data_IF_433477680161
#
_entry.id   IF_433477680161
#
_cell.length_a   1.000
_cell.length_b   1.000
_cell.length_c   1.000
_cell.angle_alpha   90.00
_cell.angle_beta   90.00
_cell.angle_gamma   90.00
#
_symmetry.space_group_name_H-M   'P 1'
#
loop_
_entity.id
_entity.type
_entity.pdbx_description
1 polymer ?
#
# COMPACT_ATOMS: atom_id res chain seq x y z
N UNK A 1 -23.86 3.10 5.03
CA UNK A 1 -24.29 2.41 6.51
C UNK A 1 -23.64 1.39 7.14
N UNK A 2 -23.39 1.17 8.39
CA UNK A 2 -22.40 0.12 8.76
C UNK A 2 -23.75 -0.51 9.67
N UNK A 3 -23.68 -1.64 9.49
CA UNK A 3 -25.14 -2.47 9.89
C UNK A 3 -25.04 -2.74 11.30
N UNK A 4 -26.06 -3.55 12.33
CA UNK A 4 -26.17 -3.68 13.63
C UNK A 4 -25.25 -4.85 13.35
N UNK A 5 -25.14 -5.99 12.48
CA UNK A 5 -24.27 -7.02 12.68
C UNK A 5 -22.87 -6.26 12.59
N UNK A 6 -22.12 -5.59 11.89
CA UNK A 6 -20.78 -4.96 11.71
C UNK A 6 -20.67 -3.99 13.15
N UNK A 7 -21.43 -3.73 13.43
CA UNK A 7 -21.28 -2.65 15.05
C UNK A 7 -20.97 -3.51 15.97
N UNK A 8 -21.78 -4.74 15.93
CA UNK A 8 -21.18 -6.22 17.08
C UNK A 8 -20.26 -6.42 16.92
N UNK A 9 -19.69 -7.15 15.30
CA UNK A 9 -18.29 -7.35 15.07
C UNK A 9 -17.39 -6.19 15.54
N UNK A 10 -17.45 -4.95 15.45
CA UNK A 10 -16.04 -3.49 15.64
C UNK A 10 -16.44 -3.31 17.08
N UNK A 11 -17.48 -3.48 17.66
CA UNK A 11 -17.44 -3.84 19.42
C UNK A 11 -16.49 -5.27 19.95
N UNK A 12 -16.71 -6.05 18.75
CA UNK A 12 -15.69 -7.50 19.56
C UNK A 12 -16.57 -8.17 20.67
N UNK A 13 -18.53 -8.08 20.29
CA UNK A 13 -18.86 -8.68 21.48
C UNK A 13 -20.49 -9.84 20.30
N UNK A 14 -20.32 -10.39 20.99
CA UNK A 14 -21.49 -10.79 20.36
C UNK A 14 -22.67 -10.06 20.08
N UNK A 15 -23.70 -10.55 19.09
CA UNK A 15 -24.80 -9.72 18.85
C UNK A 15 -25.60 -9.72 20.12
N UNK A 16 -26.04 -8.20 20.69
CA UNK A 16 -26.85 -8.22 21.92
C UNK A 16 -26.23 -8.38 22.93
N UNK A 17 -25.28 -8.82 23.22
CA UNK A 17 -24.60 -8.19 24.03
C UNK A 17 -23.54 -6.86 24.54
N UNK A 18 -23.33 -6.43 25.58
CA UNK A 18 -22.41 -5.21 26.27
C UNK A 18 -21.02 -6.13 27.25
N UNK A 19 -20.48 -4.79 26.71
CA UNK A 19 -19.35 -5.22 27.29
C UNK A 19 -18.76 -3.62 27.80
N UNK A 20 -18.22 -3.64 28.99
CA UNK A 20 -17.35 -2.22 29.68
C UNK A 20 -15.83 -2.01 30.19
N UNK A 21 -15.86 -0.91 29.60
CA UNK A 21 -14.07 -0.85 29.90
C UNK A 21 -14.12 0.26 30.37
N UNK A 22 -13.30 0.34 31.49
CA UNK A 22 -12.60 1.38 32.44
C UNK A 22 -11.98 2.42 31.53
N UNK A 23 -11.61 3.43 31.14
CA UNK A 23 -10.65 4.39 30.76
C UNK A 23 -9.38 4.78 31.53
N UNK A 24 -8.25 4.09 31.41
CA UNK A 24 -7.48 4.48 32.71
C UNK A 24 -7.00 6.15 32.55
N UNK A 25 -6.46 6.44 31.53
CA UNK A 25 -6.09 7.82 30.84
C UNK A 25 -5.23 7.70 29.48
N UNK A 26 -4.62 8.79 29.07
CA UNK A 26 -3.84 8.82 28.12
C UNK A 26 -2.58 8.47 28.11
N UNK A 27 -1.94 7.95 27.24
CA UNK A 27 -0.52 7.09 26.58
C UNK A 27 0.39 8.49 25.85
N UNK A 28 0.26 8.30 24.90
CA UNK A 28 1.03 8.84 23.95
C UNK A 28 0.01 9.34 22.73
N UNK A 29 0.49 11.24 22.32
CA UNK A 29 0.03 11.56 21.45
C UNK A 29 -0.05 11.72 19.58
N UNK A 30 -0.63 11.26 18.96
CA UNK A 30 -0.36 11.30 17.61
C UNK A 30 -0.87 12.80 16.68
N UNK A 31 -0.17 12.92 15.45
CA UNK A 31 -0.91 13.86 14.79
C UNK A 31 -2.69 13.65 14.31
N UNK A 32 -2.98 14.62 13.89
CA UNK A 32 -3.98 15.00 13.45
C UNK A 32 -4.24 14.40 11.74
N UNK A 33 -4.85 13.46 11.26
CA UNK A 33 -5.18 13.29 9.46
C UNK A 33 -4.60 14.52 9.11
N UNK A 34 -5.48 16.14 9.34
CA UNK A 34 -5.18 16.84 8.78
C UNK A 34 -3.65 17.78 8.91
N UNK A 35 -2.89 17.27 10.03
CA UNK A 35 -1.51 17.73 9.97
C UNK A 35 -0.52 17.01 9.12
N UNK A 36 0.37 18.05 8.98
CA UNK A 36 1.50 17.50 8.18
C UNK A 36 2.21 16.17 8.54
N UNK A 37 2.66 15.35 7.57
CA UNK A 37 3.04 14.02 7.86
C UNK A 37 4.75 14.00 8.75
N UNK A 38 5.49 15.52 8.70
CA UNK A 38 6.51 15.57 9.91
C UNK A 38 5.60 16.76 10.53
N UNK A 39 5.85 16.54 11.91
CA UNK A 39 4.93 17.64 12.72
C UNK A 39 5.57 17.78 14.07
N UNK A 40 5.38 18.41 14.55
CA UNK A 40 6.20 18.76 15.96
C UNK A 40 5.18 19.16 17.33
N UNK A 41 3.77 18.89 16.77
CA UNK A 41 2.88 19.08 17.92
C UNK A 41 1.86 18.42 17.73
N UNK A 42 1.53 17.19 18.24
CA UNK A 42 0.49 16.00 18.32
C UNK A 42 -0.55 16.69 19.19
N UNK A 43 -1.58 16.43 18.78
CA UNK A 43 -2.90 16.49 19.20
C UNK A 43 -3.80 15.63 19.84
N UNK A 44 -3.60 14.01 19.36
CA UNK A 44 -5.09 13.08 19.15
C UNK A 44 -4.28 12.13 20.17
N UNK A 45 -5.04 12.33 21.47
CA UNK A 45 -4.45 11.35 22.57
C UNK A 45 -5.36 10.00 22.16
N UNK A 46 -3.87 8.81 22.55
CA UNK A 46 -4.25 7.62 22.12
C UNK A 46 -4.63 7.19 24.09
N UNK A 47 -5.07 6.10 24.28
CA UNK A 47 -5.82 5.81 25.65
C UNK A 47 -5.79 4.42 26.20
N UNK A 48 -5.41 3.96 27.14
CA UNK A 48 -5.94 3.07 28.18
C UNK A 48 -6.67 2.78 28.33
N UNK A 49 -7.02 1.59 28.42
CA UNK A 49 -8.53 0.67 28.88
C UNK A 49 -8.12 -0.72 29.34
N UNK A 50 -8.96 -0.85 31.03
CA UNK A 50 -8.84 -2.08 31.49
C UNK A 50 -10.25 -2.67 30.83
N UNK A 51 -10.14 -3.90 30.98
CA UNK A 51 -11.65 -4.76 30.71
C UNK A 51 -12.23 -5.21 31.95
N UNK A 52 -12.96 -5.09 32.19
CA UNK A 52 -13.52 -5.48 33.54
C UNK A 52 -14.05 -6.25 33.08
N UNK A 53 -13.40 -7.39 34.04
CA UNK A 53 -13.84 -9.07 33.97
C UNK A 53 -15.65 -9.20 34.38
N UNK A 54 -15.99 -9.93 33.03
CA UNK A 54 -17.19 -10.19 33.62
C UNK A 54 -17.85 -11.13 34.64
N UNK A 55 -19.06 -11.22 35.48
CA UNK A 55 -18.89 -11.40 36.40
C UNK A 55 -18.89 -13.26 36.59
N UNK A 56 -18.93 -13.47 35.62
CA UNK A 56 -18.91 -14.98 35.05
C UNK A 56 -17.55 -15.89 35.58
N UNK A 57 -16.62 -15.14 36.63
CA UNK A 57 -15.69 -15.67 37.07
C UNK A 57 -14.85 -16.33 36.00
N UNK A 58 -14.67 -16.44 35.06
CA UNK A 58 -13.67 -17.41 33.58
C UNK A 58 -12.69 -16.65 33.34
N UNK A 59 -12.50 -15.40 33.66
CA UNK A 59 -11.00 -14.12 33.26
C UNK A 59 -10.27 -13.99 34.68
N UNK A 60 -9.65 -14.99 34.73
CA UNK A 60 -8.79 -14.33 35.80
C UNK A 60 -7.74 -13.76 36.20
N UNK A 61 -7.71 -12.79 34.90
CA UNK A 61 -6.41 -11.53 34.95
C UNK A 61 -7.04 -10.38 33.86
N UNK A 62 -6.79 -9.11 35.04
CA UNK A 62 -7.08 -7.65 33.85
C UNK A 62 -6.23 -7.71 32.84
N UNK A 63 -6.96 -7.14 31.70
CA UNK A 63 -6.04 -6.90 30.51
C UNK A 63 -5.64 -5.37 30.29
N UNK A 64 -4.97 -5.15 30.11
CA UNK A 64 -5.14 -3.62 29.40
C UNK A 64 -4.83 -3.46 27.80
N UNK A 65 -5.53 -2.76 27.63
CA UNK A 65 -5.96 -2.30 25.98
C UNK A 65 -5.41 -0.83 25.37
N UNK A 66 -4.61 -0.66 24.39
CA UNK A 66 -4.24 0.77 24.06
C UNK A 66 -4.94 0.10 22.95
N UNK A 67 -5.71 1.88 22.60
CA UNK A 67 -6.54 2.52 21.56
C UNK A 67 -6.02 3.90 21.43
N UNK A 68 -5.10 3.31 19.84
CA UNK A 68 -4.18 4.63 19.24
C UNK A 68 -4.91 5.85 18.77
N UNK A 69 -6.23 5.91 18.88
CA UNK A 69 -7.21 6.91 18.26
C UNK A 69 -8.14 6.83 19.05
N UNK A 70 -9.50 8.18 19.72
CA UNK A 70 -10.49 7.78 20.49
C UNK A 70 -11.61 6.95 19.13
N UNK A 71 -11.82 7.43 18.14
CA UNK A 71 -12.63 6.59 17.51
C UNK A 71 -12.39 5.55 16.97
N UNK A 72 -11.03 4.54 17.21
CA UNK A 72 -10.76 3.31 16.70
C UNK A 72 -11.58 2.40 17.59
N UNK A 73 -12.26 1.75 17.28
CA UNK A 73 -13.28 0.57 17.73
C UNK A 73 -12.21 -0.79 18.87
N UNK A 74 -13.42 -0.88 19.49
CA UNK A 74 -12.56 -2.45 20.50
C UNK A 74 -11.91 -3.50 19.63
N UNK A 75 -12.51 -3.54 18.50
CA UNK A 75 -11.76 -5.11 17.33
C UNK A 75 -10.52 -5.09 17.51
N UNK A 76 -10.25 -3.26 17.64
CA UNK A 76 -8.76 -3.18 16.86
C UNK A 76 -7.93 -2.30 18.31
N UNK A 77 -8.56 -2.10 19.58
CA UNK A 77 -7.63 -2.10 20.33
C UNK A 77 -6.52 -3.59 20.96
N UNK A 78 -5.46 -2.73 21.14
CA UNK A 78 -3.91 -3.51 21.19
C UNK A 78 -3.96 -4.53 22.58
N UNK A 79 -4.13 -5.35 22.71
CA UNK A 79 -4.59 -6.11 23.94
C UNK A 79 -2.61 -6.13 24.56
N UNK A 80 -2.09 -5.67 25.74
CA UNK A 80 -0.82 -5.67 26.33
C UNK A 80 -1.08 -6.71 27.81
N UNK A 81 0.09 -7.10 27.89
CA UNK A 81 0.33 -7.84 29.24
C UNK A 81 0.19 -6.87 30.52
N UNK A 82 -0.37 -6.97 31.35
CA UNK A 82 -0.21 -5.85 32.74
C UNK A 82 0.90 -6.01 33.03
N UNK A 83 1.94 -5.15 32.47
CA UNK A 83 3.21 -5.00 32.60
C UNK A 83 3.76 -3.56 32.56
N UNK A 84 4.90 -2.42 32.78
CA UNK A 84 5.35 -1.79 32.26
C UNK A 84 6.19 -1.71 31.22
N UNK A 85 7.02 -2.82 31.13
CA UNK A 85 7.84 -3.26 30.02
C UNK A 85 7.34 -3.54 28.83
N UNK A 86 5.76 -3.83 29.46
CA UNK A 86 4.91 -4.24 27.79
C UNK A 86 4.27 -3.04 27.36
N UNK A 87 4.18 -1.75 27.71
CA UNK A 87 3.90 -0.38 27.77
C UNK A 87 5.50 0.11 27.32
N UNK A 88 6.41 0.30 27.65
CA UNK A 88 7.73 0.78 27.05
C UNK A 88 8.06 0.23 26.18
N UNK A 89 8.11 -1.34 25.48
CA UNK A 89 8.45 -1.25 24.24
C UNK A 89 7.05 -1.41 23.40
N UNK A 90 5.96 -0.63 23.01
CA UNK A 90 4.97 -0.59 22.15
C UNK A 90 5.67 1.11 22.47
N UNK A 91 5.39 2.03 23.23
CA UNK A 91 5.94 3.35 22.96
C UNK A 91 7.28 3.39 22.32
N UNK A 92 8.53 2.83 22.33
CA UNK A 92 9.97 2.48 21.78
C UNK A 92 9.42 3.07 20.70
N UNK A 93 8.80 1.29 20.00
CA UNK A 93 8.18 1.18 18.59
C UNK A 93 7.70 2.11 18.22
N UNK A 94 6.54 2.79 18.84
CA UNK A 94 5.85 3.89 17.85
C UNK A 94 7.02 5.39 17.90
N UNK A 95 7.82 5.82 19.00
CA UNK A 95 9.02 6.61 18.69
C UNK A 95 10.06 6.06 17.51
N UNK A 96 10.53 4.95 17.30
CA UNK A 96 11.17 4.80 16.14
C UNK A 96 10.70 4.61 15.11
N UNK A 97 9.58 4.60 15.25
CA UNK A 97 8.75 4.61 13.54
C UNK A 97 8.75 6.37 13.21
N UNK A 98 8.68 6.76 14.23
CA UNK A 98 8.57 8.43 14.06
C UNK A 98 9.51 9.34 13.94
N UNK A 99 10.79 9.08 14.59
CA UNK A 99 11.84 9.70 14.40
C UNK A 99 12.79 8.73 13.05
N UNK A 100 12.29 7.69 12.94
CA UNK A 100 12.71 7.65 11.31
C UNK A 100 12.24 7.87 10.60
N UNK A 101 10.88 8.38 10.67
CA UNK A 101 9.56 9.26 9.55
C UNK A 101 10.61 10.55 9.27
N UNK A 102 10.67 11.20 10.49
CA UNK A 102 10.83 12.92 10.62
C UNK A 102 12.65 12.90 9.85
N UNK A 103 13.15 11.84 10.38
CA UNK A 103 14.73 11.99 9.64
C UNK A 103 14.58 12.00 8.14
N UNK A 104 13.91 11.24 7.52
CA UNK A 104 13.62 10.60 5.96
C UNK A 104 12.77 11.66 5.69
N UNK A 105 12.14 12.48 6.01
CA UNK A 105 10.93 13.15 5.28
C UNK A 105 10.94 14.68 5.58
N UNK A 106 12.12 15.28 6.41
CA UNK A 106 11.65 16.55 7.26
C UNK A 106 11.98 17.35 6.23
N UNK A 107 13.10 16.92 5.06
CA UNK A 107 13.90 17.96 4.00
C UNK A 107 12.90 18.06 2.72
N UNK A 108 12.54 16.43 2.89
CA UNK A 108 11.49 17.18 1.39
C UNK A 108 10.26 17.83 1.58
N UNK A 109 9.67 17.72 3.07
CA UNK A 109 8.18 18.43 3.49
C UNK A 109 8.92 19.70 3.52
N UNK A 110 10.13 20.38 4.31
CA UNK A 110 10.18 22.00 3.71
C UNK A 110 10.54 22.18 2.63
N UNK A 111 11.04 21.60 1.94
CA UNK A 111 11.24 21.99 0.37
C UNK A 111 9.70 21.99 -0.85
N UNK A 112 8.80 21.04 0.52
CA UNK A 112 7.37 21.07 -0.26
C UNK A 112 6.96 22.53 0.38
N UNK A 113 6.62 22.88 1.29
CA UNK A 113 6.86 24.22 2.07
C UNK A 113 7.06 25.29 1.58
N UNK A 114 8.14 25.62 1.07
CA UNK A 114 8.83 26.56 0.72
C UNK A 114 8.11 26.40 -0.94
N UNK A 115 8.23 25.63 -1.74
CA UNK A 115 7.61 25.61 -3.41
C UNK A 115 5.75 26.02 -3.24
N UNK A 116 5.15 26.21 -1.95
CA UNK A 116 4.05 25.99 -2.19
C UNK A 116 3.80 27.64 -0.86
N UNK A 117 4.57 28.05 -1.29
CA UNK A 117 5.14 30.05 -0.44
C UNK A 117 4.69 29.85 0.89
N UNK A 118 4.64 28.58 1.94
CA UNK A 118 4.39 28.55 3.19
C UNK A 118 6.50 28.54 4.10
N UNK A 119 6.23 29.82 4.81
CA UNK A 119 7.28 30.13 5.27
C UNK A 119 7.45 29.12 6.79
N UNK A 120 8.24 28.34 7.34
CA UNK A 120 8.47 27.19 8.37
C UNK A 120 8.72 27.78 9.50
N UNK A 121 9.04 28.89 9.51
CA UNK A 121 9.49 29.57 10.80
C UNK A 121 8.44 30.24 10.93
N UNK A 122 6.72 30.30 10.26
CA UNK A 122 5.76 30.74 10.59
C UNK A 122 4.67 29.45 11.81
N UNK A 123 5.37 27.99 11.34
CA UNK A 123 4.98 26.91 11.74
C UNK A 123 5.47 26.81 13.37
N UNK A 124 6.91 27.56 13.13
CA UNK A 124 7.27 27.14 14.74
C UNK A 124 6.84 28.45 15.89
N UNK A 125 6.56 29.55 15.20
CA UNK A 125 5.98 30.53 15.88
C UNK A 125 4.67 30.20 16.14
N UNK A 126 3.71 29.41 15.52
CA UNK A 126 2.10 29.03 15.98
C UNK A 126 2.30 28.48 17.03
N UNK A 127 1.96 29.64 18.30
CA UNK A 127 1.73 29.07 19.09
C UNK A 127 0.87 28.04 19.45
N UNK A 128 1.00 27.00 19.95
CA UNK A 128 0.21 25.52 19.97
C UNK A 128 -1.33 25.44 20.08
N UNK A 129 -1.82 26.94 21.19
CA UNK A 129 -2.84 27.38 21.20
C UNK A 129 -3.99 28.24 20.48
N UNK A 130 -3.31 28.71 19.38
CA UNK A 130 -3.45 29.54 18.28
C UNK A 130 -4.01 28.62 16.93
N UNK A 131 -5.52 28.44 16.91
CA UNK A 131 -6.38 27.04 16.69
C UNK A 131 -5.97 28.43 15.22
N UNK A 132 -4.93 27.74 13.97
CA UNK A 132 -5.66 27.84 12.74
C UNK A 132 -7.01 28.00 12.41
N UNK A 133 -7.29 28.91 12.01
CA UNK A 133 -8.73 29.19 11.11
C UNK A 133 -9.06 27.56 10.48
N UNK A 134 -9.89 27.55 10.13
CA UNK A 134 -10.69 26.60 9.45
C UNK A 134 -10.16 27.50 7.62
N UNK A 135 -10.59 28.35 7.72
CA UNK A 135 -10.28 29.42 6.22
C UNK A 135 -8.39 29.22 6.05
N UNK A 136 -7.54 29.54 6.94
CA UNK A 136 -6.25 29.65 6.48
C UNK A 136 -5.85 28.16 6.25
N UNK A 137 -6.26 26.88 7.07
CA UNK A 137 -5.99 25.35 6.64
C UNK A 137 -6.87 25.13 4.98
N UNK A 138 -8.08 25.56 4.93
CA UNK A 138 -8.53 25.09 3.37
C UNK A 138 -7.42 25.85 2.27
N UNK A 139 -7.29 26.92 2.76
CA UNK A 139 -6.21 27.99 1.95
C UNK A 139 -5.08 27.23 1.00
N UNK A 140 -4.72 26.75 2.34
CA UNK A 140 -3.19 25.81 2.79
C UNK A 140 -3.49 24.73 1.68
N UNK A 141 -4.36 24.09 2.18
CA UNK A 141 -4.47 22.76 1.89
C UNK A 141 -4.68 22.39 0.22
N UNK A 142 -5.88 23.91 -0.52
CA UNK A 142 -6.04 24.24 -1.91
C UNK A 142 -4.91 24.37 -2.72
N UNK A 143 -3.68 25.30 -2.39
CA UNK A 143 -2.46 25.22 -2.48
C UNK A 143 -1.32 24.39 -2.71
N UNK A 144 -1.78 23.04 -1.55
CA UNK A 144 -0.54 22.26 -1.46
C UNK A 144 -1.05 21.24 -2.56
N UNK A 145 -2.85 20.92 -2.98
CA UNK A 145 -3.16 20.22 -3.65
C UNK A 145 -3.05 20.69 -5.31
N UNK A 146 -3.06 21.97 -5.48
CA UNK A 146 -2.46 22.46 -6.52
C UNK A 146 -1.03 22.33 -7.25
N UNK A 147 -0.30 22.26 -6.14
CA UNK A 147 1.46 21.96 -6.43
C UNK A 147 1.06 20.75 -6.68
N UNK A 148 0.83 19.80 -6.11
CA UNK A 148 0.73 18.12 -6.70
C UNK A 148 0.11 17.89 -8.10
N UNK A 149 -1.07 18.46 -8.24
CA UNK A 149 -1.81 18.35 -9.57
C UNK A 149 -0.99 18.92 -10.76
N UNK A 150 -0.53 20.08 -10.48
CA UNK A 150 -0.07 21.28 -11.91
C UNK A 150 1.69 20.71 -11.73
N UNK A 151 2.12 20.82 -11.05
CA UNK A 151 3.60 20.46 -10.45
C UNK A 151 4.39 19.71 -10.11
N UNK A 152 4.36 19.33 -9.68
CA UNK A 152 4.80 17.75 -8.79
C UNK A 152 4.84 16.80 -10.16
N UNK A 153 6.02 16.21 -10.76
CA UNK A 153 6.23 15.18 -11.44
C UNK A 153 6.86 14.47 -11.20
N UNK A 154 5.63 12.67 -11.03
CA UNK A 154 5.96 11.70 -9.96
C UNK A 154 6.82 10.59 -10.97
N UNK A 155 7.16 11.34 -11.95
CA UNK A 155 8.05 10.32 -13.05
C UNK A 155 9.37 10.22 -13.46
N UNK A 156 10.15 11.91 -12.63
CA UNK A 156 11.35 12.23 -12.13
C UNK A 156 11.94 11.80 -11.30
N UNK A 157 12.92 10.92 -10.85
CA UNK A 157 14.01 10.14 -10.54
C UNK A 157 14.46 10.74 -9.26
N UNK A 158 14.47 12.10 -9.30
CA UNK A 158 14.50 12.76 -7.86
C UNK A 158 13.58 12.18 -6.50
N UNK A 159 12.00 12.50 -7.57
CA UNK A 159 10.88 12.13 -6.15
C UNK A 159 11.07 10.64 -6.08
N UNK A 160 10.66 10.23 -6.94
CA UNK A 160 11.01 8.41 -6.75
C UNK A 160 12.05 8.12 -5.47
N UNK A 161 13.28 8.32 -5.38
CA UNK A 161 14.54 7.97 -4.65
C UNK A 161 13.81 8.90 -3.16
N UNK A 162 13.27 10.14 -3.21
CA UNK A 162 12.96 10.99 -1.87
C UNK A 162 11.93 10.25 -1.34
N UNK A 163 10.42 9.61 -1.76
CA UNK A 163 9.43 9.26 -1.38
C UNK A 163 9.39 7.76 -1.40
N UNK A 164 10.03 6.70 -2.01
CA UNK A 164 9.65 5.61 -1.78
C UNK A 164 11.49 4.84 -0.86
N UNK A 165 11.62 5.66 -0.35
CA UNK A 165 12.76 5.37 0.66
C UNK A 165 12.50 4.34 1.63
N UNK A 166 12.93 3.04 1.36
CA UNK A 166 12.59 1.44 1.90
C UNK A 166 11.92 1.03 2.70
N UNK A 167 10.61 0.74 3.37
CA UNK A 167 10.12 0.36 3.95
C UNK A 167 10.31 -1.17 3.89
N UNK A 168 10.95 -2.15 5.06
CA UNK A 168 11.24 -3.74 4.65
C UNK A 168 10.52 -4.27 4.26
N UNK A 169 9.28 -3.90 4.53
CA UNK A 169 8.13 -4.72 4.34
C UNK A 169 7.25 -4.29 3.37
N UNK A 170 6.74 -5.01 2.26
CA UNK A 170 5.78 -5.06 0.89
C UNK A 170 5.11 -5.80 0.83
N UNK A 171 3.75 -5.37 0.67
CA UNK A 171 2.38 -6.51 0.46
C UNK A 171 1.82 -5.82 -0.91
N UNK A 172 1.53 -6.68 -1.72
CA UNK A 172 0.23 -5.93 -2.97
C UNK A 172 -0.87 -6.45 -2.51
N UNK A 173 -2.13 -5.77 -2.71
CA UNK A 173 -3.65 -6.07 -2.67
C UNK A 173 -4.53 -6.01 -3.84
N UNK A 174 -4.88 -6.55 -4.19
CA UNK A 174 -6.58 -6.29 -5.13
C UNK A 174 -7.20 -5.85 -4.20
N UNK A 175 -7.96 -4.57 -4.85
CA UNK A 175 -8.95 -3.67 -3.85
C UNK A 175 -10.17 -3.96 -4.64
N UNK A 176 -10.32 -4.55 -5.74
CA UNK A 176 -11.68 -4.76 -6.14
C UNK A 176 -11.65 -3.23 -7.61
N UNK A 177 -12.63 -3.29 -7.83
CA UNK A 177 -12.68 -2.28 -9.14
C UNK A 177 -13.80 -1.21 -8.87
N UNK A 178 -13.52 0.02 -9.79
CA UNK A 178 -14.03 1.39 -8.91
C UNK A 178 -13.90 2.02 -10.26
N UNK A 179 -15.61 3.06 -10.48
CA UNK A 179 -15.90 3.22 -11.66
C UNK A 179 -14.85 5.08 -11.72
N UNK A 180 -14.61 5.21 -11.00
CA UNK A 180 -13.51 6.54 -10.92
C UNK A 180 -12.57 6.63 -10.00
N UNK A 181 -10.96 6.45 -10.08
CA UNK A 181 -9.96 7.04 -9.33
C UNK A 181 -9.85 8.08 -8.17
N UNK A 182 -10.78 8.87 -8.37
CA UNK A 182 -10.95 10.37 -8.12
C UNK A 182 -11.80 9.92 -6.85
N UNK A 183 -13.01 9.16 -6.68
CA UNK A 183 -13.94 8.81 -5.74
C UNK A 183 -13.12 7.95 -4.81
N UNK A 184 -12.59 7.08 -4.94
CA UNK A 184 -11.58 6.53 -3.69
C UNK A 184 -10.38 7.23 -3.07
N UNK A 185 -9.62 8.14 -4.01
CA UNK A 185 -8.64 9.43 -3.23
C UNK A 185 -9.50 9.89 -2.70
N UNK A 186 -10.79 10.69 -2.80
CA UNK A 186 -11.36 11.30 -1.96
C UNK A 186 -11.80 10.48 -0.66
N UNK A 187 -11.84 9.14 -0.81
CA UNK A 187 -12.46 8.33 0.13
C UNK A 187 -11.11 8.40 1.24
N UNK A 188 -9.88 8.11 0.71
CA UNK A 188 -8.62 8.23 1.76
C UNK A 188 -8.39 9.70 1.99
N UNK A 189 -8.19 10.80 1.44
CA UNK A 189 -8.14 12.24 2.12
C UNK A 189 -8.92 12.41 2.77
N UNK A 190 -10.76 11.62 3.07
CA UNK A 190 -11.41 12.00 4.46
C UNK A 190 -10.89 11.14 5.36
N UNK A 191 -10.41 10.12 5.15
CA UNK A 191 -10.19 8.82 6.28
C UNK A 191 -9.18 9.51 7.46
N UNK A 192 -9.47 9.21 8.63
CA UNK A 192 -8.54 9.54 9.64
C UNK A 192 -7.77 9.25 10.09
N UNK A 193 -7.35 7.75 9.17
CA UNK A 193 -6.13 7.14 9.49
C UNK A 193 -5.01 7.38 8.39
N UNK A 194 -5.32 8.13 7.47
CA UNK A 194 -4.16 8.72 6.62
C UNK A 194 -4.04 10.38 6.22
N UNK A 195 -2.91 10.78 6.27
CA UNK A 195 -2.74 12.29 6.03
C UNK A 195 -3.79 12.65 4.85
N UNK A 196 -4.13 13.93 4.86
CA UNK A 196 -5.26 14.37 3.74
C UNK A 196 -4.07 14.76 2.94
N UNK A 197 -2.80 15.37 3.03
CA UNK A 197 -2.15 15.63 2.58
C UNK A 197 -0.99 14.80 1.21
N UNK A 198 -1.59 13.93 0.66
CA UNK A 198 -1.34 13.16 -0.31
C UNK A 198 0.29 13.50 -0.83
N UNK A 199 0.73 12.38 -0.85
CA UNK A 199 2.29 12.59 -2.13
C UNK A 199 2.05 13.07 -3.27
N UNK A 200 1.20 11.95 -4.03
CA UNK A 200 0.57 12.18 -5.17
C UNK A 200 -0.83 11.44 -5.12
N UNK A 201 -1.32 12.70 -6.46
CA UNK A 201 -2.30 12.01 -6.90
C UNK A 201 -2.84 11.67 -8.26
N UNK A 202 -3.40 10.29 -8.68
CA UNK A 202 -3.42 9.94 -9.88
C UNK A 202 -4.66 10.50 -10.60
N UNK A 203 -5.56 10.54 -9.99
CA UNK A 203 -6.76 11.48 -11.22
C UNK A 203 -6.42 12.77 -11.41
N UNK A 204 -5.76 13.46 -10.53
CA UNK A 204 -5.73 14.91 -11.13
C UNK A 204 -4.75 15.34 -11.30
N UNK A 205 -3.15 14.38 -11.59
CA UNK A 205 -1.94 14.88 -11.92
C UNK A 205 -1.91 14.55 -13.49
N UNK A 206 -1.26 16.24 -14.07
CA UNK A 206 -1.30 16.56 -15.25
C UNK A 206 -0.34 15.53 -15.72
N UNK A 207 0.81 14.79 -15.15
CA UNK A 207 1.61 14.26 -15.89
C UNK A 207 1.18 12.84 -15.79
N UNK A 208 -0.38 12.22 -14.67
CA UNK A 208 -0.38 10.31 -14.91
C UNK A 208 -1.72 10.69 -15.66
N UNK A 209 -2.15 11.92 -16.18
CA UNK A 209 -3.46 11.83 -16.61
C UNK A 209 -3.65 10.90 -18.26
N UNK A 210 -2.57 11.16 -18.55
CA UNK A 210 -2.34 9.95 -20.05
C UNK A 210 -1.34 8.45 -19.74
N UNK A 211 -1.61 8.50 -18.80
CA UNK A 211 -0.13 7.06 -18.51
C UNK A 211 -1.99 6.12 -18.24
N UNK A 212 -1.33 5.07 -18.80
CA UNK A 212 -1.97 3.93 -18.55
C UNK A 212 -2.06 2.94 -17.08
N UNK A 213 -1.23 3.56 -16.51
CA UNK A 213 -1.29 3.28 -15.08
C UNK A 213 -0.93 4.45 -14.46
N UNK A 214 -2.39 4.84 -13.51
CA UNK A 214 -2.17 5.86 -12.38
C UNK A 214 -1.70 5.73 -11.23
N UNK A 215 -1.18 6.42 -10.71
CA UNK A 215 -0.66 5.76 -8.93
C UNK A 215 -0.96 7.08 -8.13
N UNK A 216 -1.29 6.76 -7.27
CA UNK A 216 -2.00 7.62 -6.04
C UNK A 216 -1.27 7.05 -4.89
N UNK A 217 -0.45 7.98 -3.94
CA UNK A 217 -0.05 7.73 -2.93
C UNK A 217 0.06 8.74 -1.62
N UNK A 218 -0.16 7.89 -0.58
CA UNK A 218 -0.68 8.32 0.97
C UNK A 218 0.00 7.35 1.90
N UNK A 219 0.59 8.67 2.70
CA UNK A 219 1.21 8.33 4.06
C UNK A 219 -0.25 8.15 5.35
N UNK A 220 -0.03 6.91 6.03
CA UNK A 220 -1.10 6.90 7.13
C UNK A 220 -0.50 7.50 8.23
N UNK A 221 -1.22 8.16 9.11
CA UNK A 221 -1.32 8.44 10.48
C UNK A 221 -0.48 8.46 11.68
N UNK A 222 -0.53 6.44 11.74
CA UNK A 222 -0.06 5.89 12.99
C UNK A 222 1.16 5.56 12.88
N UNK A 223 1.29 4.50 11.64
CA UNK A 223 2.44 3.46 11.34
C UNK A 223 3.13 4.44 10.61
N UNK A 224 2.83 5.29 9.72
CA UNK A 224 3.63 6.06 8.29
C UNK A 224 3.63 5.32 7.43
N UNK A 225 3.09 4.14 7.33
CA UNK A 225 3.10 3.31 6.12
C UNK A 225 2.82 3.83 5.14
N UNK A 226 3.16 3.48 3.77
CA UNK A 226 3.07 4.31 2.29
C UNK A 226 1.87 3.27 1.64
N UNK A 227 0.54 3.60 1.33
CA UNK A 227 0.02 3.50 0.83
C UNK A 227 -0.35 4.02 -0.47
N UNK A 228 0.17 2.88 -1.78
CA UNK A 228 0.39 3.31 -2.87
C UNK A 228 -0.70 2.92 -3.86
N UNK A 229 -1.98 3.53 -4.53
CA UNK A 229 -2.78 3.13 -5.28
C UNK A 229 -2.40 3.34 -6.53
N UNK A 230 -2.43 2.08 -7.46
CA UNK A 230 -2.40 2.11 -8.21
C UNK A 230 -3.82 1.42 -9.54
N UNK A 231 -4.32 2.14 -10.42
CA UNK A 231 -5.27 2.35 -11.19
C UNK A 231 -4.55 1.86 -12.83
N UNK A 232 -5.37 0.25 -12.82
CA UNK A 232 -5.30 -0.23 -14.03
C UNK A 232 -5.60 -0.49 -15.41
N UNK A 233 -5.38 0.71 -15.78
CA UNK A 233 -6.15 1.13 -17.35
C UNK A 233 -5.39 -0.13 -18.39
N UNK A 234 -4.49 -0.26 -18.14
CA UNK A 234 -3.64 -0.83 -19.33
C UNK A 234 -4.71 -2.42 -19.14
N UNK A 235 -5.12 -3.40 -17.65
CA UNK A 235 -5.53 -4.62 -18.14
C UNK A 235 -6.94 -4.74 -18.80
N UNK A 236 -7.84 -3.62 -19.12
CA UNK A 236 -8.96 -4.15 -20.15
C UNK A 236 -8.24 -4.51 -20.79
N UNK A 237 -8.36 -5.69 -21.50
CA UNK A 237 -8.13 -6.48 -22.24
C UNK A 237 -9.44 -6.32 -23.64
N UNK A 238 -10.66 -5.45 -23.87
CA UNK A 238 -11.66 -5.83 -24.84
C UNK A 238 -11.70 -4.85 -25.58
N UNK A 239 -11.21 -5.71 -26.67
CA UNK A 239 -10.99 -4.96 -28.42
C UNK A 239 -12.27 -3.97 -28.81
N UNK A 240 -13.37 -3.99 -28.23
CA UNK A 240 -14.62 -3.84 -28.92
C UNK A 240 -15.16 -2.81 -28.72
N UNK A 241 -15.67 -1.80 -27.13
CA UNK A 241 -16.13 -1.18 -26.81
C UNK A 241 -15.88 0.00 -25.73
N UNK A 242 -15.49 1.54 -26.12
CA UNK A 242 -15.52 2.85 -26.24
C UNK A 242 -16.82 2.85 -24.59
N UNK A 243 -16.94 2.31 -23.62
CA UNK A 243 -17.78 2.04 -22.80
C UNK A 243 -17.71 3.44 -21.50
N UNK A 244 -18.23 4.01 -21.02
CA UNK A 244 -17.60 4.69 -20.38
C UNK A 244 -18.13 4.62 -19.22
N UNK A 245 -18.27 3.37 -18.84
CA UNK A 245 -18.51 2.46 -17.87
C UNK A 245 -17.71 1.48 -17.20
N UNK A 246 -16.59 1.50 -17.94
CA UNK A 246 -15.23 0.47 -17.67
C UNK A 246 -15.11 0.51 -16.22
N UNK A 247 -15.48 -0.47 -15.13
CA UNK A 247 -14.73 -0.61 -14.07
C UNK A 247 -12.93 -0.98 -14.01
N UNK A 248 -12.24 0.05 -13.39
CA UNK A 248 -11.37 0.24 -13.76
C UNK A 248 -10.62 -0.64 -12.13
N UNK A 249 -9.62 -1.48 -12.29
CA UNK A 249 -9.29 -2.58 -11.32
C UNK A 249 -8.00 -1.68 -10.87
N UNK A 250 -8.12 -1.61 -9.24
CA UNK A 250 -7.46 -1.24 -8.22
C UNK A 250 -6.48 -1.71 -7.55
N UNK A 251 -5.50 -1.75 -7.48
CA UNK A 251 -4.00 -2.58 -6.39
C UNK A 251 -3.56 -1.71 -5.65
N UNK A 252 -3.12 -2.10 -3.76
CA UNK A 252 -2.40 -1.51 -3.24
C UNK A 252 -1.40 -1.69 -3.19
N UNK A 253 0.00 -1.42 -3.28
CA UNK A 253 1.27 -1.61 -3.00
C UNK A 253 1.46 -1.01 -1.62
N UNK A 254 1.31 -1.49 -0.15
CA UNK A 254 1.34 -0.61 1.02
C UNK A 254 2.85 -1.40 1.35
N UNK A 255 3.97 -0.42 1.76
CA UNK A 255 5.16 -0.09 2.36
C UNK A 255 4.83 0.16 3.86
N UNK A 256 5.56 -0.30 4.71
CA UNK A 256 5.25 -0.38 6.45
C UNK A 256 6.69 -0.66 6.61
N UNK A 257 6.90 -0.39 8.17
CA UNK A 257 7.75 -0.89 9.40
C UNK A 257 7.52 -1.81 9.44
N UNK A 258 8.64 -2.26 9.82
CA UNK A 258 8.69 -3.56 10.80
C UNK A 258 8.25 -3.29 12.40
N UNK A 259 6.77 -3.99 12.85
CA UNK A 259 6.61 -4.05 13.97
C UNK A 259 5.89 -5.17 14.36
N UNK A 260 5.91 -5.38 15.97
CA UNK A 260 5.79 -6.20 16.59
C UNK A 260 3.80 -6.03 17.09
N UNK A 261 3.88 -4.91 17.83
CA UNK A 261 2.85 -4.53 18.14
C UNK A 261 2.12 -3.38 18.12
N UNK A 262 2.19 -3.02 17.06
CA UNK A 262 1.25 -2.51 16.51
C UNK A 262 0.26 -2.79 14.98
N UNK A 263 0.26 -4.79 15.10
CA UNK A 263 -0.31 -5.21 13.97
C UNK A 263 -1.08 -6.57 14.62
N UNK A 264 -0.29 -7.14 15.29
CA UNK A 264 -0.44 -8.76 15.07
C UNK A 264 -1.90 -9.20 15.57
N UNK A 265 -1.67 -8.81 16.81
CA UNK A 265 -3.54 -9.23 17.34
C UNK A 265 -4.41 -8.95 16.68
N UNK A 266 -4.71 -7.73 16.10
CA UNK A 266 -5.38 -7.14 15.44
C UNK A 266 -6.08 -7.50 14.18
N UNK A 267 -4.77 -7.20 13.23
CA UNK A 267 -4.82 -8.15 11.98
C UNK A 267 -5.35 -9.28 11.65
N UNK A 268 -4.96 -10.39 12.31
CA UNK A 268 -5.68 -11.93 12.53
C UNK A 268 -6.89 -11.53 13.15
N UNK A 269 -7.13 -11.18 13.88
CA UNK A 269 -8.98 -10.81 14.66
C UNK A 269 -9.91 -10.48 13.25
N UNK A 270 -9.27 -9.18 12.63
CA UNK A 270 -9.98 -8.26 11.17
C UNK A 270 -9.85 -9.55 10.40
N UNK A 271 -9.16 -10.18 9.80
CA UNK A 271 -8.71 -11.31 8.71
C UNK A 271 -9.67 -12.55 9.25
N UNK A 272 -10.26 -12.59 10.49
CA UNK A 272 -10.47 -13.94 10.67
C UNK A 272 -12.70 -13.28 10.76
N UNK A 273 -12.96 -12.29 11.22
CA UNK A 273 -14.15 -12.07 11.21
C UNK A 273 -14.84 -10.86 10.27
N UNK A 274 -14.09 -10.43 9.20
CA UNK A 274 -14.40 -10.05 8.45
C UNK A 274 -13.63 -10.57 6.52
N UNK A 275 -13.69 -11.57 6.76
CA UNK A 275 -12.91 -12.56 5.70
C UNK A 275 -11.94 -11.72 4.86
N UNK A 276 -10.99 -11.12 5.57
CA UNK A 276 -9.86 -10.50 5.20
C UNK A 276 -8.60 -10.84 5.24
N UNK A 277 -7.33 -10.53 3.96
CA UNK A 277 -6.36 -11.35 3.63
C UNK A 277 -5.15 -10.03 4.13
N UNK A 278 -5.05 -9.75 5.00
CA UNK A 278 -3.81 -8.46 5.47
C UNK A 278 -2.46 -9.91 5.80
N UNK A 279 -1.49 -9.66 5.64
CA UNK A 279 -0.41 -10.33 6.81
C UNK A 279 -0.11 -9.78 8.12
N UNK A 280 -0.35 -10.71 8.95
CA UNK A 280 -0.43 -10.48 10.30
C UNK A 280 0.34 -9.01 10.86
N UNK A 281 1.31 -8.80 10.25
CA UNK A 281 2.68 -7.63 10.80
C UNK A 281 1.50 -6.84 9.75
N UNK A 282 0.87 -6.49 8.92
CA UNK A 282 0.11 -5.41 8.45
C UNK A 282 -0.08 -4.25 9.87
N UNK A 283 -0.07 -3.24 10.07
CA UNK A 283 -0.38 -2.09 10.53
C UNK A 283 -1.91 -1.80 10.76
N UNK A 284 -2.39 -1.25 11.84
CA UNK A 284 -3.89 -1.23 12.01
C UNK A 284 -4.50 -0.64 11.30
N UNK A 285 -3.64 0.73 11.28
CA UNK A 285 -4.33 2.00 10.36
C UNK A 285 -4.61 1.77 9.16
N UNK A 286 -3.81 1.20 8.31
CA UNK A 286 -3.69 0.60 7.43
C UNK A 286 -4.81 -0.32 7.38
N UNK A 287 -4.65 -1.36 7.92
CA UNK A 287 -6.37 -2.13 7.55
C UNK A 287 -7.30 -1.30 7.77
N UNK A 288 -7.34 -0.18 8.88
CA UNK A 288 -8.64 0.49 9.28
C UNK A 288 -8.78 1.32 8.13
N UNK A 289 -7.70 2.06 7.16
CA UNK A 289 -7.81 3.07 6.25
C UNK A 289 -8.02 1.98 4.79
N UNK A 290 -7.98 0.57 4.58
CA UNK A 290 -8.57 0.28 3.54
C UNK A 290 -9.99 -0.63 3.91
N UNK A 291 -10.46 -0.53 5.44
CA UNK A 291 -11.74 -0.96 5.74
C UNK A 291 -12.85 -0.79 4.44
N UNK A 292 -13.52 -1.79 4.25
CA UNK A 292 -14.69 -1.26 3.36
C UNK A 292 -13.97 -1.86 1.92
N UNK A 293 -12.77 -1.91 1.77
CA UNK A 293 -12.61 -2.26 0.44
C UNK A 293 -12.59 -3.72 0.10
N UNK A 294 -12.55 -4.31 -1.04
CA UNK A 294 -12.63 -5.14 -1.02
C UNK A 294 -10.92 -6.04 -0.64
N UNK A 295 -10.29 -7.04 -0.28
CA UNK A 295 -8.84 -7.09 -0.09
C UNK A 295 -8.69 -8.14 -0.44
N UNK A 296 -8.06 -8.85 -1.85
CA UNK A 296 -7.72 -10.37 -1.94
C UNK A 296 -6.17 -10.11 -2.20
N UNK A 297 -5.73 -11.13 -1.62
CA UNK A 297 -4.15 -11.26 -1.97
C UNK A 297 -4.01 -12.42 -3.16
N UNK A 298 -2.91 -12.43 -3.62
CA UNK A 298 -2.66 -13.39 -4.74
C UNK A 298 -2.94 -14.74 -4.56
N UNK A 299 -2.79 -15.15 -3.34
CA UNK A 299 -2.71 -16.64 -3.14
C UNK A 299 -4.75 -17.30 -3.34
N UNK A 300 -5.06 -16.04 -2.90
CA UNK A 300 -7.11 -16.18 -3.13
C UNK A 300 -7.26 -16.09 -4.04
N UNK A 301 -6.61 -15.29 -5.48
CA UNK A 301 -7.28 -15.13 -6.94
C UNK A 301 -6.43 -16.16 -7.75
N UNK A 302 -5.33 -17.02 -6.81
CA UNK A 302 -5.04 -18.44 -8.11
C UNK A 302 -5.56 -19.39 -7.05
N UNK A 303 -6.06 -19.87 -5.76
CA UNK A 303 -6.51 -20.88 -5.50
C UNK A 303 -8.18 -20.55 -6.60
N UNK A 304 -8.76 -19.77 -6.45
CA UNK A 304 -10.11 -19.41 -7.28
C UNK A 304 -9.87 -20.25 -8.83
N UNK A 305 -9.10 -19.13 -9.45
CA UNK A 305 -8.58 -19.49 -10.40
C UNK A 305 -8.30 -20.76 -10.92
N UNK A 306 -8.11 -21.50 -10.61
CA UNK A 306 -7.39 -22.84 -10.61
C UNK A 306 -8.08 -24.29 -9.98
N UNK A 307 -9.05 -23.92 -9.19
CA UNK A 307 -10.63 -24.34 -9.06
C UNK A 307 -11.76 -24.34 -10.40
N UNK A 308 -11.84 -23.05 -10.72
CA UNK A 308 -12.60 -22.88 -11.51
C UNK A 308 -12.16 -23.51 -13.08
N UNK A 309 -10.80 -23.57 -13.39
CA UNK A 309 -10.59 -24.03 -14.44
C UNK A 309 -10.21 -25.33 -14.59
N UNK A 310 -10.32 -26.13 -12.79
CA UNK A 310 -10.13 -27.31 -12.95
C UNK A 310 -11.40 -28.04 -13.00
N UNK A 311 -12.81 -27.51 -12.91
CA UNK A 311 -14.36 -27.64 -12.75
C UNK A 311 -14.54 -27.53 -14.82
N UNK A 312 -14.22 -26.31 -15.28
CA UNK A 312 -14.28 -26.09 -16.81
C UNK A 312 -13.85 -27.44 -17.34
N UNK A 313 -12.36 -28.04 -16.86
CA UNK A 313 -11.60 -29.30 -17.22
C UNK A 313 -12.60 -30.26 -17.48
N UNK A 314 -13.73 -30.49 -15.95
CA UNK A 314 -14.36 -31.96 -15.71
C UNK A 314 -15.52 -31.73 -16.05
N UNK A 315 -15.89 -30.57 -16.77
CA UNK A 315 -17.15 -30.11 -17.44
C UNK A 315 -17.23 -31.03 -18.89
N UNK A 316 -15.77 -30.46 -19.85
CA UNK A 316 -15.96 -31.21 -21.36
C UNK A 316 -15.13 -32.37 -21.64
N UNK A 317 -14.54 -33.07 -20.02
CA UNK A 317 -14.07 -34.78 -19.82
C UNK A 317 -15.71 -35.36 -19.98
N UNK A 318 -16.62 -34.52 -19.17
CA UNK A 318 -17.78 -35.02 -18.83
C UNK A 318 -19.10 -35.31 -19.97
N UNK A 319 -18.36 -34.55 -21.41
CA UNK A 319 -19.54 -33.98 -22.04
C UNK A 319 -20.73 -33.12 -21.99
N UNK A 320 -20.50 -32.49 -21.20
CA UNK A 320 -21.39 -31.74 -20.65
C UNK A 320 -21.98 -30.74 -21.13
N UNK A 321 -20.18 -30.37 -21.63
CA UNK A 321 -20.12 -28.86 -23.20
C UNK A 321 -19.27 -29.56 -23.74
N UNK A 322 -20.03 -28.98 -25.45
CA UNK A 322 -18.81 -29.37 -26.38
C UNK A 322 -18.13 -28.12 -26.06
N UNK A 323 -16.83 -28.78 -27.02
CA UNK A 323 -15.91 -27.88 -27.50
C UNK A 323 -16.16 -26.47 -28.29
N UNK A 324 -17.19 -26.72 -28.97
CA UNK A 324 -17.74 -25.34 -29.52
C UNK A 324 -18.18 -24.26 -28.63
N UNK A 325 -18.85 -24.82 -27.85
CA UNK A 325 -19.21 -23.59 -26.56
C UNK A 325 -18.51 -23.03 -25.55
N UNK A 326 -16.91 -22.52 -26.20
CA UNK A 326 -15.86 -21.97 -25.23
C UNK A 326 -16.32 -20.64 -24.87
N UNK A 327 -17.08 -20.23 -25.16
CA UNK A 327 -17.74 -18.74 -25.05
C UNK A 327 -18.81 -18.89 -23.78
N UNK A 328 -19.19 -19.91 -23.64
CA UNK A 328 -19.57 -20.11 -22.03
C UNK A 328 -18.76 -20.60 -21.23
N UNK A 329 -17.50 -20.70 -21.33
CA UNK A 329 -16.80 -21.16 -20.51
C UNK A 329 -15.85 -19.82 -19.78
N UNK A 330 -15.22 -20.16 -18.16
CA UNK A 330 -15.45 -18.95 -17.88
C UNK A 330 -13.61 -18.51 -18.84
N UNK A 331 -13.64 -17.26 -18.91
CA UNK A 331 -12.42 -16.07 -19.20
C UNK A 331 -11.31 -16.12 -18.27
N UNK A 332 -10.34 -16.50 -18.29
CA UNK A 332 -9.05 -16.16 -16.96
C UNK A 332 -8.04 -15.53 -17.09
N UNK A 333 -8.35 -14.61 -18.60
CA UNK A 333 -7.31 -13.06 -18.65
C UNK A 333 -7.04 -12.70 -17.51
N UNK A 334 -8.71 -11.92 -16.71
CA UNK A 334 -8.47 -11.31 -16.22
C UNK A 334 -7.57 -11.61 -14.54
N UNK A 335 -7.95 -12.51 -13.88
CA UNK A 335 -7.40 -13.32 -13.21
C UNK A 335 -5.85 -13.37 -12.97
N UNK A 336 -5.23 -14.07 -14.75
CA UNK A 336 -3.80 -14.52 -14.71
C UNK A 336 -3.03 -12.64 -14.62
N UNK A 337 -3.76 -11.71 -15.14
CA UNK A 337 -3.52 -10.69 -15.28
C UNK A 337 -3.30 -10.03 -13.91
N UNK A 338 -4.25 -10.01 -12.90
CA UNK A 338 -4.28 -9.64 -11.79
C UNK A 338 -2.87 -10.23 -11.25
N UNK A 339 -2.67 -11.87 -11.03
CA UNK A 339 -1.97 -12.13 -10.42
C UNK A 339 -0.67 -11.91 -10.89
N UNK A 340 -0.21 -11.25 -11.43
CA UNK A 340 1.14 -11.03 -12.15
C UNK A 340 1.44 -9.22 -11.55
N UNK A 341 0.23 -8.28 -11.60
CA UNK A 341 0.07 -7.41 -10.85
C UNK A 341 0.38 -7.30 -9.22
N UNK A 342 0.26 -8.45 -8.86
CA UNK A 342 -0.03 -8.75 -7.17
C UNK A 342 1.30 -9.23 -6.93
N UNK A 343 2.37 -9.86 -8.07
CA UNK A 343 3.64 -10.34 -8.19
C UNK A 343 3.68 -11.49 -7.42
N UNK A 344 2.38 -12.78 -8.01
CA UNK A 344 2.85 -13.92 -7.29
C UNK A 344 3.72 -14.70 -8.14
N UNK A 345 4.41 -15.63 -6.96
CA UNK A 345 5.88 -16.01 -6.94
C UNK A 345 5.64 -17.02 -7.71
N UNK A 346 4.62 -18.01 -8.10
CA UNK A 346 4.67 -19.19 -8.73
C UNK A 346 3.57 -18.24 -10.25
N UNK A 347 3.39 -17.15 -10.39
CA UNK A 347 3.04 -17.17 -11.89
C UNK A 347 3.76 -17.27 -12.92
N UNK A 348 4.98 -17.48 -13.04
CA UNK A 348 5.93 -17.62 -13.93
C UNK A 348 6.12 -19.76 -14.33
N UNK A 349 5.38 -19.99 -13.62
CA UNK A 349 5.73 -21.56 -13.30
C UNK A 349 4.46 -22.13 -13.54
N UNK A 350 3.39 -21.70 -12.99
CA UNK A 350 2.11 -22.39 -12.41
C UNK A 350 1.07 -22.01 -13.19
N UNK A 351 1.26 -20.37 -13.79
CA UNK A 351 -0.02 -19.91 -14.41
C UNK A 351 0.41 -19.37 -15.87
N UNK A 352 1.91 -18.81 -16.22
CA UNK A 352 2.88 -18.59 -17.47
C UNK A 352 2.37 -20.41 -18.43
N UNK A 353 2.95 -21.50 -18.08
CA UNK A 353 3.38 -22.10 -18.33
C UNK A 353 1.98 -23.17 -18.59
N UNK A 354 0.95 -22.50 -18.11
CA UNK A 354 -0.47 -23.47 -18.44
C UNK A 354 -1.25 -22.73 -19.37
N UNK A 355 -1.21 -21.64 -19.35
CA UNK A 355 -1.78 -20.41 -20.16
C UNK A 355 -1.45 -19.47 -21.31
N UNK A 356 -0.02 -20.01 -21.67
CA UNK A 356 0.83 -18.98 -22.66
C UNK A 356 0.22 -19.51 -23.65
N UNK A 357 0.17 -20.97 -24.44
CA UNK A 357 -0.52 -21.35 -25.11
C UNK A 357 -2.48 -21.46 -25.58
N UNK A 358 -2.96 -21.20 -24.42
CA UNK A 358 -4.37 -21.00 -24.80
C UNK A 358 -4.77 -20.30 -25.97
N UNK A 359 -6.19 -21.18 -26.27
CA UNK A 359 -7.04 -20.80 -27.77
C UNK A 359 -6.78 -19.87 -27.76
N UNK A 360 -7.88 -19.01 -26.79
CA UNK A 360 -8.08 -17.51 -26.70
C UNK A 360 -7.38 -16.12 -26.66
N UNK A 361 -7.06 -15.53 -27.80
CA UNK A 361 -6.42 -14.39 -27.90
C UNK A 361 -5.97 -13.83 -26.51
N UNK A 362 -7.21 -12.94 -26.14
CA UNK A 362 -7.09 -12.41 -24.66
C UNK A 362 -6.45 -12.99 -23.84
N UNK A 363 -6.61 -14.19 -23.23
CA UNK A 363 -5.59 -14.95 -22.28
C UNK A 363 -4.13 -14.96 -22.61
N UNK A 364 -4.04 -15.01 -23.67
CA UNK A 364 -2.19 -15.15 -24.50
C UNK A 364 -1.72 -13.32 -24.16
N UNK A 365 -2.76 -12.30 -24.44
CA UNK A 365 -2.37 -11.46 -23.72
C UNK A 365 -1.98 -11.23 -22.66
N UNK A 366 -2.95 -11.61 -21.70
CA UNK A 366 -2.70 -11.56 -20.12
C UNK A 366 -1.37 -12.28 -19.97
N UNK A 367 -1.51 -13.34 -20.36
CA UNK A 367 0.33 -13.87 -20.20
C UNK A 367 1.09 -13.26 -20.72
N UNK A 368 1.19 -12.31 -21.95
CA UNK A 368 2.04 -11.03 -22.75
C UNK A 368 2.27 -10.08 -21.37
N UNK A 369 1.04 -9.60 -21.06
CA UNK A 369 1.23 -8.42 -19.35
C UNK A 369 1.80 -9.20 -18.59
N UNK A 370 1.59 -10.20 -18.01
CA UNK A 370 2.56 -10.91 -17.15
C UNK A 370 3.71 -11.22 -17.22
N UNK A 371 4.28 -11.31 -18.18
CA UNK A 371 5.59 -11.07 -19.06
C UNK A 371 6.54 -9.85 -19.00
N UNK A 372 5.43 -8.71 -19.42
CA UNK A 372 6.04 -7.41 -18.71
C UNK A 372 6.26 -6.73 -17.52
N UNK A 373 5.55 -7.66 -16.14
CA UNK A 373 5.56 -7.48 -15.03
C UNK A 373 6.54 -8.07 -14.38
N UNK A 374 7.00 -9.46 -14.92
CA UNK A 374 7.96 -10.14 -14.05
C UNK A 374 9.10 -10.08 -15.18
N UNK A 375 9.43 -8.85 -15.75
CA UNK A 375 10.86 -8.99 -16.90
C UNK A 375 10.85 -10.08 -17.78
N UNK A 376 10.28 -11.02 -18.07
CA UNK A 376 10.74 -12.19 -18.80
C UNK A 376 10.59 -12.18 -20.14
N UNK A 377 11.57 -11.11 -20.97
CA UNK A 377 11.94 -11.17 -21.91
C UNK A 377 11.94 -12.11 -22.93
N UNK A 378 12.72 -13.47 -22.88
CA UNK A 378 12.98 -14.36 -23.42
C UNK A 378 11.77 -15.22 -23.92
N UNK A 379 10.76 -15.34 -22.17
CA UNK A 379 9.47 -15.52 -22.87
C UNK A 379 8.46 -15.21 -23.95
N UNK A 380 8.55 -13.91 -23.29
CA UNK A 380 8.17 -13.06 -25.09
C UNK A 380 8.40 -13.31 -26.10
N UNK A 381 9.70 -13.64 -25.99
CA UNK A 381 10.53 -13.96 -28.08
C UNK A 381 10.19 -15.29 -28.26
N UNK A 382 10.06 -15.99 -27.41
CA UNK A 382 9.71 -17.83 -27.49
C UNK A 382 8.16 -17.45 -27.60
N UNK A 383 7.39 -16.66 -27.20
CA UNK A 383 5.86 -16.45 -27.85
C UNK A 383 5.72 -16.08 -29.32
N UNK A 384 6.31 -15.28 -29.26
CA UNK A 384 7.14 -14.39 -30.68
C UNK A 384 6.61 -15.04 -31.78
N UNK A 385 7.92 -16.11 -31.59
CA UNK A 385 8.42 -17.17 -32.77
C UNK A 385 7.06 -17.95 -32.70
N UNK A 386 6.25 -18.08 -32.19
CA UNK A 386 5.05 -19.41 -32.63
C UNK A 386 3.53 -18.58 -32.40
N UNK A 387 3.40 -17.34 -32.13
CA UNK A 387 1.86 -17.04 -32.38
C UNK A 387 1.71 -16.57 -34.05
N UNK A 388 0.48 -16.77 -34.45
CA UNK A 388 -0.28 -16.50 -35.70
C UNK A 388 -1.11 -15.78 -35.16
N UNK A 389 -1.68 -15.21 -33.97
CA UNK A 389 -2.81 -14.41 -34.28
C UNK A 389 -2.12 -12.68 -34.64
N UNK A 390 -2.53 -12.16 -35.45
CA UNK A 390 -1.88 -10.82 -35.66
C UNK A 390 -2.02 -10.02 -34.90
N UNK A 391 -2.98 -9.80 -33.98
CA UNK A 391 -3.52 -8.80 -32.72
C UNK A 391 -2.08 -9.12 -31.56
N UNK A 392 -2.47 -10.26 -30.98
CA UNK A 392 -1.24 -11.16 -29.96
C UNK A 392 0.16 -10.39 -30.81
N UNK A 393 0.58 -10.75 -31.75
CA UNK A 393 1.61 -11.09 -31.90
C UNK A 393 2.21 -9.39 -32.34
N UNK A 394 1.42 -8.27 -32.19
CA UNK A 394 1.35 -6.80 -32.31
C UNK A 394 1.83 -6.89 -31.19
N UNK A 395 1.15 -7.20 -30.13
CA UNK A 395 0.71 -6.54 -28.93
C UNK A 395 2.44 -7.24 -28.37
N UNK A 396 3.02 -8.34 -28.63
CA UNK A 396 3.75 -8.90 -28.00
C UNK A 396 4.95 -8.02 -28.73
N UNK A 397 5.30 -7.48 -29.95
CA UNK A 397 6.55 -6.82 -30.14
C UNK A 397 6.13 -5.56 -29.80
N UNK A 398 5.30 -4.88 -29.31
CA UNK A 398 5.27 -3.31 -28.77
C UNK A 398 5.66 -3.96 -27.24
N UNK A 399 5.32 -4.89 -26.53
CA UNK A 399 5.91 -5.56 -25.74
C UNK A 399 7.18 -5.94 -25.39
N UNK A 400 7.84 -6.44 -26.09
CA UNK A 400 9.27 -6.74 -26.20
C UNK A 400 10.27 -5.51 -26.09
N UNK A 401 9.73 -4.35 -27.16
CA UNK A 401 10.05 -3.03 -27.42
C UNK A 401 10.58 -2.10 -26.02
N UNK A 402 9.14 -1.78 -25.42
CA UNK A 402 8.91 -1.41 -24.11
C UNK A 402 9.59 -2.21 -23.11
N UNK A 403 10.02 -2.98 -23.21
CA UNK A 403 10.37 -4.45 -22.17
C UNK A 403 11.89 -4.22 -22.36
N UNK A 404 12.67 -4.24 -23.61
CA UNK A 404 13.89 -3.79 -23.65
C UNK A 404 14.78 -3.24 -23.08
N UNK A 405 13.98 -1.73 -23.66
CA UNK A 405 14.25 -0.56 -22.60
C UNK A 405 14.03 -0.17 -21.76
N UNK A 406 13.21 -0.74 -20.92
CA UNK A 406 12.90 -0.71 -19.51
C UNK A 406 14.19 -1.94 -18.47
N UNK A 407 14.33 -3.00 -19.05
CA UNK A 407 15.50 -3.18 -18.64
C UNK A 407 17.68 -3.04 -18.57
N UNK A 408 16.96 -2.24 -19.89
CA UNK A 408 18.27 -1.57 -20.05
C UNK A 408 18.44 0.01 -19.20
N UNK A 409 17.31 0.83 -19.14
CA UNK A 409 17.48 1.87 -17.74
C UNK A 409 17.58 0.91 -16.37
N UNK A 410 17.06 -0.04 -16.38
CA UNK A 410 17.42 -0.68 -14.97
C UNK A 410 19.02 -1.11 -14.98
N UNK A 411 19.37 -1.50 -16.17
CA UNK A 411 20.83 -1.57 -15.85
C UNK A 411 21.77 -0.77 -15.57
N UNK A 412 21.32 0.67 -16.51
CA UNK A 412 22.61 1.97 -16.32
C UNK A 412 21.81 2.36 -14.75
N UNK A 413 20.83 2.34 -14.05
CA UNK A 413 20.40 2.49 -12.77
C UNK A 413 21.67 1.91 -12.08
N UNK A 414 21.23 0.23 -11.77
CA UNK A 414 22.31 -0.50 -11.19
C UNK A 414 23.85 0.04 -11.15
N UNK A 415 24.35 0.23 -12.53
CA UNK A 415 25.82 0.55 -12.38
C UNK A 415 25.99 2.33 -11.66
N UNK A 416 24.87 2.96 -12.05
CA UNK A 416 25.45 4.11 -10.98
C UNK A 416 25.70 4.01 -9.75
N UNK A 417 23.91 3.45 -9.42
CA UNK A 417 24.37 2.98 -7.81
C UNK A 417 25.73 2.26 -7.91
N UNK A 418 25.74 1.39 -8.10
CA UNK A 418 27.37 0.73 -7.83
C UNK A 418 28.58 1.62 -7.97
N UNK A 419 28.42 2.47 -8.45
CA UNK A 419 29.46 3.37 -8.80
C UNK A 419 29.19 4.98 -7.79
N UNK A 420 28.38 4.50 -7.18
CA UNK A 420 27.81 5.67 -6.03
C UNK A 420 28.18 4.98 -4.69
N UNK A 421 28.16 3.94 -4.79
CA UNK A 421 28.78 3.06 -3.70
C UNK A 421 29.61 2.93 -3.17
N UNK A 422 30.91 2.60 -4.39
CA UNK A 422 32.13 2.68 -4.43
C UNK A 422 32.69 4.05 -4.17
N UNK A 423 32.14 5.00 -4.78
CA UNK A 423 32.73 6.39 -4.07
C UNK A 423 32.39 6.70 -2.52
N UNK A 424 31.53 6.10 -2.06
CA UNK A 424 30.83 6.43 -0.44
C UNK A 424 31.92 5.63 0.24
N UNK A 425 32.34 4.40 0.10
CA UNK A 425 33.26 3.67 0.35
C UNK A 425 34.81 4.00 0.32
N UNK A 426 35.18 4.66 -0.32
CA UNK A 426 36.51 5.46 -0.92
C UNK A 426 36.49 6.24 0.11
N UNK A 427 35.51 7.16 0.65
CA UNK A 427 35.40 8.51 1.20
C UNK A 427 35.65 7.93 2.20
N UNK A 428 34.77 6.86 2.83
CA UNK A 428 34.74 6.22 4.21
C UNK A 428 36.30 5.99 4.63
N UNK A 429 36.91 5.40 3.92
CA UNK A 429 38.23 4.73 3.72
C UNK A 429 38.98 5.80 3.95
N UNK A 430 39.00 7.40 3.42
CA UNK A 430 40.18 8.09 3.19
C UNK A 430 39.71 9.07 5.16
N UNK A 431 38.52 8.50 5.36
CA UNK A 431 38.24 9.15 6.56
C UNK A 431 38.45 8.35 8.03
N UNK A 432 38.50 7.42 7.90
CA UNK A 432 38.63 5.98 8.62
C UNK A 432 40.76 6.31 8.78
N UNK A 433 41.55 6.13 7.64
CA UNK A 433 42.54 6.49 7.16
C UNK A 433 42.85 8.50 8.25
N UNK A 434 42.63 8.63 7.87
CA UNK A 434 42.49 10.21 8.58
C UNK A 434 42.21 10.11 9.99
N UNK A 435 41.55 9.22 10.45
CA UNK A 435 41.24 9.35 11.94
C UNK A 435 42.34 8.55 12.36
N UNK A 436 43.01 7.62 11.52
CA UNK A 436 43.97 6.86 12.22
C UNK A 436 45.32 8.05 12.63
N UNK A 437 45.37 8.62 11.42
CA UNK A 437 46.57 9.35 11.25
C UNK A 437 46.76 10.53 12.12
N UNK A 438 45.42 11.04 12.83
CA UNK A 438 45.53 12.20 13.52
C UNK A 438 45.62 11.23 15.23
N UNK A 439 45.56 10.10 15.57
CA UNK A 439 45.13 9.65 16.51
C UNK A 439 46.98 9.06 16.91
N UNK A 440 47.69 8.80 15.59
CA UNK A 440 49.01 8.27 16.07
C UNK A 440 49.72 9.90 16.73
N UNK A 441 48.90 11.22 15.54
CA UNK A 441 49.79 11.94 16.31
C UNK A 441 49.51 12.57 17.62
N UNK A 442 48.59 12.05 18.00
CA UNK A 442 48.07 12.81 19.70
C UNK A 442 48.85 11.39 20.88
N UNK A 443 48.96 10.59 19.83
CA UNK A 443 50.18 9.34 20.99
C UNK A 443 51.58 9.68 20.74
N UNK A 444 52.01 10.73 20.02
CA UNK A 444 53.25 10.91 20.04
C UNK A 444 53.90 12.47 20.71
#
# INVERSE_FOLDING_TARGET
MISDADLSKLCYVPRGKSKDYICVGEAYYFPLYRDLPVHYTPSSPSLLYIEVPDKSGKESQPKILYQIAPFVPPMFWIPLKPSIDSLNRLFEEIMEIESSNVSRHLDYQEDLLAKIGFNVEKLKEMDPTAKTTEKEYNDLHAKFLDYINKTLDPNKLEFKERVLQEYPNTVSLFLGNVSALEDLEQTFMNSPFVFNTPIVLGSGNRFLASESIQRSMFHTVFSRSLIIIEARYDLHVDFGSNSADRLIPIFARIHYPTNQRLSKPCTDRMNKVFDCHFPSDMPIDVCLALFGQKNTNAESIAAELMRIVKEDEELIKSGALDQEDLNSLFNPSIPIAHLSVLQYDKWPSEIFEKFKNHPLPIVRIACVKGCVEFLMLEKLKEMQQVEQHHEVLQYINESIARLEKKIELLKMKKQYEDEEIELKKKQQEKEEQAILDQVEKDMK
#
